data_IF_951089518377
#
_entry.id   IF_951089518377
#
_cell.length_a   1.000
_cell.length_b   1.000
_cell.length_c   1.000
_cell.angle_alpha   90.00
_cell.angle_beta   90.00
_cell.angle_gamma   90.00
#
_symmetry.space_group_name_H-M   'P 1'
#
loop_
_entity.id
_entity.type
_entity.pdbx_description
1 polymer ?
#
# COMPACT_ATOMS: atom_id res chain seq x y z
N UNK A 1 9.30 27.15 -6.95
CA UNK A 1 9.24 26.57 -5.74
C UNK A 1 8.12 25.85 -5.02
N UNK A 2 7.96 24.65 -5.48
CA UNK A 2 7.54 23.70 -4.85
C UNK A 2 7.24 23.85 -3.44
N UNK A 3 6.42 24.00 -2.64
CA UNK A 3 6.19 24.27 -1.24
C UNK A 3 6.14 22.16 -1.41
N UNK A 4 6.80 21.90 -0.47
CA UNK A 4 7.35 20.38 0.29
C UNK A 4 6.07 20.66 1.30
N UNK A 5 4.68 20.46 0.81
CA UNK A 5 3.74 19.77 1.79
C UNK A 5 4.31 18.39 2.62
N UNK A 6 4.52 18.62 4.09
CA UNK A 6 5.22 17.77 5.07
C UNK A 6 3.93 16.97 5.57
N UNK A 7 3.71 15.84 4.42
CA UNK A 7 2.68 14.90 4.42
C UNK A 7 3.57 14.24 6.55
N UNK A 8 2.36 15.04 7.07
CA UNK A 8 2.71 13.85 8.52
C UNK A 8 1.98 12.60 8.27
N UNK A 9 2.86 11.97 8.35
CA UNK A 9 2.76 10.47 7.80
C UNK A 9 2.69 10.03 9.81
N UNK A 10 1.74 9.37 9.75
CA UNK A 10 0.68 8.79 11.29
C UNK A 10 1.33 7.06 11.34
N UNK A 11 1.68 7.33 11.90
CA UNK A 11 2.43 5.95 12.53
C UNK A 11 1.78 5.01 13.95
N UNK A 12 1.56 4.51 14.05
CA UNK A 12 1.59 3.55 14.86
C UNK A 12 3.23 3.47 16.04
N UNK A 13 3.17 3.34 17.15
CA UNK A 13 4.83 3.40 18.21
C UNK A 13 5.50 2.57 17.53
N UNK A 14 4.89 1.47 16.87
CA UNK A 14 5.84 -0.05 16.37
C UNK A 14 6.14 0.02 15.08
N UNK A 15 5.56 1.26 14.55
CA UNK A 15 5.71 1.31 12.90
C UNK A 15 6.35 2.98 12.55
N UNK A 16 7.09 3.45 13.99
CA UNK A 16 7.60 4.67 13.87
C UNK A 16 8.60 4.76 13.25
N UNK A 17 9.46 4.09 12.51
CA UNK A 17 10.51 3.84 11.60
C UNK A 17 10.21 4.05 10.23
N UNK A 18 8.37 4.10 10.07
CA UNK A 18 8.52 4.37 8.71
C UNK A 18 8.88 6.14 8.19
N UNK A 19 9.25 6.52 6.87
CA UNK A 19 9.70 7.61 7.24
C UNK A 19 8.19 8.59 5.86
N UNK A 20 7.90 7.40 5.07
CA UNK A 20 7.52 7.85 3.28
C UNK A 20 6.60 6.14 3.02
N UNK A 21 5.78 6.60 2.04
CA UNK A 21 5.63 5.50 1.31
C UNK A 21 4.68 6.09 0.04
N UNK A 22 4.61 4.86 -0.91
CA UNK A 22 3.51 5.23 -1.82
C UNK A 22 2.63 4.04 -3.22
N UNK A 23 1.21 4.15 -3.15
CA UNK A 23 1.32 3.02 -4.43
C UNK A 23 2.03 3.02 -5.88
N UNK A 24 2.58 1.46 -5.70
CA UNK A 24 3.45 1.27 -6.84
C UNK A 24 2.66 0.66 -7.94
N UNK A 25 1.88 -0.27 -7.68
CA UNK A 25 1.25 -1.26 -8.35
C UNK A 25 -0.13 -1.25 -8.00
N UNK A 26 -0.76 -1.76 -8.31
CA UNK A 26 -2.06 -2.34 -8.85
C UNK A 26 -2.03 -3.45 -9.66
N UNK A 27 -2.32 -4.92 -9.56
CA UNK A 27 -2.28 -5.76 -10.39
C UNK A 27 -3.51 -6.76 -10.10
N UNK A 28 -4.49 -6.51 -11.85
CA UNK A 28 -5.57 -7.54 -11.85
C UNK A 28 -5.13 -8.97 -12.56
N UNK A 29 -5.33 -10.00 -11.32
CA UNK A 29 -4.63 -11.47 -12.11
C UNK A 29 -6.42 -12.25 -13.00
N UNK A 30 -5.68 -12.42 -14.14
CA UNK A 30 -6.62 -13.52 -14.69
C UNK A 30 -6.47 -14.72 -14.31
N UNK A 31 -6.81 -15.85 -14.94
CA UNK A 31 -6.41 -17.81 -14.78
C UNK A 31 -5.07 -17.80 -15.80
N UNK A 32 -5.04 -16.63 -16.77
CA UNK A 32 -3.91 -17.09 -17.54
C UNK A 32 -2.78 -16.08 -17.42
N UNK A 33 -3.18 -14.85 -16.79
CA UNK A 33 -2.27 -13.45 -16.71
C UNK A 33 -2.37 -12.31 -16.00
N UNK A 34 -1.16 -11.65 -15.67
CA UNK A 34 -1.06 -10.66 -14.57
C UNK A 34 -1.07 -9.50 -15.05
N UNK A 35 -2.48 -8.49 -15.20
CA UNK A 35 -2.56 -7.03 -15.61
C UNK A 35 -1.96 -5.83 -14.94
N UNK A 36 -1.34 -5.26 -15.17
CA UNK A 36 -0.97 -3.82 -14.25
C UNK A 36 -2.02 -3.05 -14.80
N UNK A 37 -2.41 -2.14 -13.76
CA UNK A 37 -3.27 -1.30 -13.55
C UNK A 37 -2.87 0.43 -13.35
N UNK A 38 -2.92 1.30 -14.20
CA UNK A 38 -2.75 2.51 -13.73
C UNK A 38 -2.60 2.67 -12.58
N UNK A 39 -1.69 3.37 -12.00
CA UNK A 39 -1.91 4.35 -10.44
C UNK A 39 -1.94 5.30 -10.58
N UNK A 40 -1.30 6.10 -11.70
CA UNK A 40 -1.17 7.26 -11.61
C UNK A 40 -2.40 8.45 -11.56
N UNK A 41 -3.75 7.64 -11.44
CA UNK A 41 -4.91 7.94 -11.39
C UNK A 41 -6.09 7.37 -10.91
N UNK A 42 -7.10 8.24 -10.63
CA UNK A 42 -7.96 7.54 -9.78
C UNK A 42 -8.87 6.75 -10.67
N UNK A 43 -8.63 6.66 -11.91
CA UNK A 43 -9.67 6.14 -12.71
C UNK A 43 -9.78 4.47 -12.67
N UNK A 44 -8.75 3.66 -11.86
CA UNK A 44 -8.92 2.19 -11.32
C UNK A 44 -9.88 1.99 -10.43
N UNK A 45 -10.84 2.98 -9.50
CA UNK A 45 -12.09 3.50 -9.01
C UNK A 45 -13.03 2.80 -9.64
N UNK A 46 -13.43 3.47 -11.39
CA UNK A 46 -14.10 2.88 -12.23
C UNK A 46 -14.13 1.92 -12.95
N UNK A 47 -12.62 0.72 -12.83
CA UNK A 47 -12.43 -0.04 -13.80
C UNK A 47 -12.95 -1.54 -12.89
N UNK A 48 -14.35 -1.70 -13.83
CA UNK A 48 -15.53 -3.04 -13.54
C UNK A 48 -14.53 -4.03 -13.43
N UNK A 49 -13.42 -4.14 -13.83
CA UNK A 49 -12.75 -5.19 -13.45
C UNK A 49 -12.11 -5.87 -12.27
N UNK A 50 -12.23 -4.59 -11.57
CA UNK A 50 -10.96 -4.94 -10.61
C UNK A 50 -12.50 -4.76 -9.20
N UNK A 51 -13.08 -3.86 -9.37
CA UNK A 51 -14.57 -3.47 -8.50
C UNK A 51 -15.21 -4.51 -8.11
N UNK A 52 -15.58 -4.70 -6.96
CA UNK A 52 -16.35 -5.64 -6.52
C UNK A 52 -17.87 -5.07 -6.49
N UNK A 53 -17.95 -4.20 -5.63
CA UNK A 53 -19.13 -3.21 -5.53
C UNK A 53 -18.97 -1.71 -5.03
N UNK A 54 -19.48 -1.28 -5.69
CA UNK A 54 -19.44 0.85 -5.24
C UNK A 54 -20.93 1.46 -4.80
N UNK A 55 -20.96 2.00 -3.93
CA UNK A 55 -22.28 2.52 -3.07
C UNK A 55 -21.69 3.71 -2.85
N UNK A 56 -22.60 4.65 -2.13
CA UNK A 56 -22.54 6.30 -1.69
C UNK A 56 -21.12 6.25 -1.04
N UNK A 57 -20.78 5.36 0.15
CA UNK A 57 -19.85 5.53 1.24
C UNK A 57 -18.30 5.38 0.14
N UNK A 58 -18.43 3.99 -0.29
CA UNK A 58 -17.43 2.81 -0.64
C UNK A 58 -17.12 2.75 -1.65
N UNK A 59 -15.90 2.39 -2.26
CA UNK A 59 -15.60 0.96 -3.12
C UNK A 59 -14.40 0.12 -2.79
N UNK A 60 -14.96 -0.92 -2.96
CA UNK A 60 -14.40 -2.16 -2.80
C UNK A 60 -14.18 -3.16 -3.63
N UNK A 61 -13.21 -3.74 -3.50
CA UNK A 61 -12.34 -4.69 -5.14
C UNK A 61 -12.29 -6.17 -5.15
N UNK A 62 -12.54 -6.69 -5.77
CA UNK A 62 -12.74 -8.10 -5.72
C UNK A 62 -10.94 -8.73 -5.57
N UNK A 63 -11.05 -9.89 -5.49
CA UNK A 63 -9.87 -10.48 -4.76
C UNK A 63 -9.06 -11.21 -5.75
N UNK A 64 -9.44 -11.17 -6.89
CA UNK A 64 -8.79 -11.65 -7.43
C UNK A 64 -7.16 -9.55 -8.25
N UNK A 65 -7.42 -8.58 -7.62
CA UNK A 65 -6.91 -7.43 -7.52
C UNK A 65 -5.61 -7.79 -6.37
N UNK A 66 -4.94 -7.38 -6.50
CA UNK A 66 -3.73 -6.82 -5.90
C UNK A 66 -3.33 -5.63 -5.77
N UNK A 67 -3.05 -5.02 -4.43
CA UNK A 67 -1.86 -3.63 -4.23
C UNK A 67 -0.85 -3.86 -4.16
N UNK A 68 -0.05 -2.95 -4.65
CA UNK A 68 1.56 -3.20 -4.18
C UNK A 68 1.65 -1.64 -3.58
N UNK A 69 2.09 -1.58 -1.89
CA UNK A 69 2.38 0.09 -1.72
C UNK A 69 4.26 -0.30 -1.38
N UNK A 70 4.94 0.92 -1.70
CA UNK A 70 6.14 0.76 -1.09
C UNK A 70 6.54 1.68 0.19
N UNK A 71 6.91 1.19 1.37
CA UNK A 71 7.30 2.11 2.35
C UNK A 71 8.74 2.33 2.08
N UNK A 72 9.16 3.25 2.57
CA UNK A 72 11.22 3.90 3.15
C UNK A 72 10.67 4.13 4.75
N UNK A 73 12.10 3.74 5.14
CA UNK A 73 12.54 3.73 6.54
C UNK A 73 12.99 5.04 6.76
N UNK A 74 12.94 5.73 7.93
CA UNK A 74 14.20 6.28 8.15
C UNK A 74 15.53 6.21 8.06
N UNK A 75 15.60 5.07 8.90
CA UNK A 75 17.23 4.16 8.42
C UNK A 75 16.91 3.12 8.59
N UNK A 76 18.09 2.52 7.57
CA UNK A 76 18.33 0.41 7.59
C UNK A 76 17.83 0.15 8.58
N UNK A 77 16.66 -0.83 8.83
CA UNK A 77 16.23 -1.76 9.39
C UNK A 77 16.52 -3.05 9.50
N UNK A 78 17.08 -4.01 10.26
CA UNK A 78 17.75 -5.50 10.13
C UNK A 78 16.79 -6.29 9.84
N UNK A 79 17.44 -7.32 8.12
CA UNK A 79 16.32 -7.68 7.98
C UNK A 79 16.64 -9.10 8.42
N UNK A 80 15.23 -10.35 8.44
CA UNK A 80 15.75 -11.44 9.39
C UNK A 80 16.09 -12.32 8.72
N UNK A 81 17.64 -12.85 9.27
CA UNK A 81 18.92 -13.41 8.92
C UNK A 81 18.34 -14.74 8.17
N UNK A 82 17.27 -15.48 8.85
CA UNK A 82 16.99 -17.12 7.99
C UNK A 82 16.04 -17.01 6.76
N UNK A 83 15.99 -15.48 6.60
CA UNK A 83 14.95 -15.27 5.17
C UNK A 83 15.35 -14.63 4.14
N UNK A 84 16.14 -13.48 5.03
CA UNK A 84 16.88 -12.12 3.97
C UNK A 84 17.95 -12.39 3.08
N UNK A 85 18.17 -11.85 1.54
CA UNK A 85 18.99 -11.61 0.71
C UNK A 85 19.91 -10.50 1.52
N UNK A 86 20.19 -9.99 2.07
CA UNK A 86 20.06 -9.01 2.45
C UNK A 86 20.17 -8.79 4.28
N UNK A 87 21.63 -7.95 4.83
CA UNK A 87 21.66 -7.79 5.93
C UNK A 87 20.57 -6.76 6.54
N UNK A 88 20.20 -5.86 6.07
CA UNK A 88 18.91 -4.80 6.09
C UNK A 88 18.82 -3.59 4.99
N UNK A 89 17.57 -3.12 5.38
CA UNK A 89 16.73 -2.42 4.00
C UNK A 89 16.40 -1.20 4.66
N UNK A 90 16.23 -0.27 3.39
CA UNK A 90 15.59 0.91 3.87
C UNK A 90 14.23 1.17 3.26
N UNK A 91 14.03 0.25 2.52
CA UNK A 91 12.62 0.22 2.21
C UNK A 91 11.54 -1.06 1.82
N UNK A 92 10.50 -1.01 1.88
CA UNK A 92 10.09 -2.27 1.79
C UNK A 92 8.64 -2.27 0.74
N UNK A 93 8.24 -3.61 0.14
CA UNK A 93 7.48 -3.62 -0.79
C UNK A 93 6.31 -4.65 -0.41
N UNK A 94 4.87 -3.81 -0.17
CA UNK A 94 3.89 -4.54 0.71
C UNK A 94 2.91 -4.96 -0.40
N UNK A 95 2.04 -5.58 0.13
CA UNK A 95 0.91 -6.26 -0.73
C UNK A 95 0.46 -6.79 0.11
N UNK A 96 -1.29 -5.84 -0.59
CA UNK A 96 -2.27 -6.33 -0.07
C UNK A 96 -3.69 -6.56 -1.00
N UNK A 97 -4.36 -7.92 -0.77
CA UNK A 97 -5.54 -8.28 -1.75
C UNK A 97 -6.52 -7.83 -1.75
N UNK A 98 -7.30 -7.34 -2.46
CA UNK A 98 -8.56 -6.66 -2.87
C UNK A 98 -9.87 -7.24 -1.86
N UNK A 99 -9.93 -7.78 -1.39
CA UNK A 99 -10.86 -7.88 -0.66
C UNK A 99 -11.02 -7.64 0.75
N UNK A 100 -9.34 -7.52 1.24
CA UNK A 100 -9.16 -6.51 2.13
C UNK A 100 -8.44 -5.27 1.82
N UNK A 101 -9.50 -4.54 0.54
CA UNK A 101 -8.86 -3.14 0.26
C UNK A 101 -10.29 -2.41 -0.07
N UNK A 102 -10.39 -1.11 0.27
CA UNK A 102 -11.70 -0.04 -0.28
C UNK A 102 -11.05 0.87 -0.47
N UNK A 103 -11.83 2.28 -0.97
CA UNK A 103 -11.41 3.22 -1.15
C UNK A 103 -12.84 4.10 -0.48
N UNK A 104 -12.61 4.97 0.85
CA UNK A 104 -13.73 5.65 1.38
C UNK A 104 -13.67 7.16 0.36
N UNK A 105 -15.05 7.14 0.04
CA UNK A 105 -15.21 8.10 -1.32
C UNK A 105 -15.63 9.54 -0.45
N UNK A 106 -16.15 9.39 1.43
CA UNK A 106 -16.29 10.37 1.98
C UNK A 106 -14.72 11.15 2.52
N UNK A 107 -14.12 9.93 2.49
CA UNK A 107 -12.38 10.49 3.16
C UNK A 107 -11.34 10.67 2.15
N UNK A 108 -11.83 10.33 1.24
CA UNK A 108 -10.83 10.33 -0.48
C UNK A 108 -9.82 9.14 0.07
N UNK A 109 -10.06 8.35 0.84
CA UNK A 109 -8.98 7.50 1.08
C UNK A 109 -9.16 6.16 0.45
N UNK A 110 -7.57 5.80 -0.36
CA UNK A 110 -7.98 4.42 -0.48
C UNK A 110 -7.12 3.62 1.25
N UNK A 111 -7.96 2.52 1.19
CA UNK A 111 -7.12 1.75 3.06
C UNK A 111 -7.04 0.46 2.22
N UNK A 112 -5.99 -0.06 2.87
CA UNK A 112 -5.51 -1.60 2.50
C UNK A 112 -5.56 -2.18 3.94
N UNK A 113 -6.30 -3.16 4.55
CA UNK A 113 -6.35 -3.39 5.86
C UNK A 113 -5.50 -5.34 6.15
N UNK A 114 -4.59 -5.55 5.31
CA UNK A 114 -4.03 -6.53 5.77
C UNK A 114 -3.07 -6.71 4.64
N UNK A 115 -2.01 -5.46 4.95
CA UNK A 115 -0.84 -5.60 4.73
C UNK A 115 0.05 -6.38 4.48
N UNK A 116 0.90 -7.24 3.84
CA UNK A 116 2.23 -8.23 4.48
C UNK A 116 2.93 -7.77 3.48
N UNK A 117 4.01 -8.03 3.70
CA UNK A 117 5.74 -8.12 2.70
C UNK A 117 5.49 -9.33 2.08
N UNK A 118 5.97 -8.38 0.68
CA UNK A 118 6.04 -9.11 -0.93
C UNK A 118 7.48 -9.98 -1.24
N UNK A 119 8.47 -9.74 -0.44
CA UNK A 119 9.99 -10.33 -0.69
C UNK A 119 10.23 -10.74 0.10
N UNK A 120 11.06 -11.67 0.40
CA UNK A 120 12.12 -12.42 1.09
C UNK A 120 12.91 -11.61 1.43
N UNK A 121 13.01 -10.24 2.15
CA UNK A 121 13.48 -9.50 3.01
C UNK A 121 12.33 -9.50 4.09
N UNK A 122 12.17 -9.99 5.55
CA UNK A 122 11.43 -10.15 6.37
C UNK A 122 12.14 -8.87 7.30
N UNK A 123 11.27 -7.77 7.81
CA UNK A 123 11.52 -7.20 8.76
C UNK A 123 10.43 -7.58 10.01
N UNK A 124 10.76 -7.42 10.82
CA UNK A 124 10.63 -8.34 11.92
C UNK A 124 9.46 -7.63 12.29
N UNK A 125 9.38 -6.11 12.63
CA UNK A 125 8.31 -5.36 12.93
C UNK A 125 7.32 -5.13 11.71
N UNK A 126 7.43 -5.53 10.98
CA UNK A 126 6.38 -5.98 9.38
C UNK A 126 5.87 -7.85 9.38
N UNK A 127 6.74 -8.23 10.24
CA UNK A 127 5.94 -9.70 10.44
C UNK A 127 4.23 -9.63 10.15
N UNK A 128 3.36 -8.74 11.33
CA UNK A 128 2.51 -9.23 11.61
C UNK A 128 1.61 -8.38 10.78
N UNK A 129 0.74 -8.62 9.67
CA UNK A 129 -0.22 -7.65 8.74
C UNK A 129 -0.16 -6.52 9.48
N UNK A 130 -0.77 -5.46 9.06
CA UNK A 130 -0.74 -3.93 8.97
C UNK A 130 -1.62 -3.22 7.99
N UNK A 131 -2.08 -1.83 8.49
CA UNK A 131 -3.33 -1.17 7.43
C UNK A 131 -2.00 0.12 6.88
N UNK A 132 -2.36 0.31 5.97
CA UNK A 132 -1.67 0.97 4.87
C UNK A 132 -3.04 2.07 4.56
N UNK A 133 -2.84 3.71 4.93
CA UNK A 133 -4.38 4.40 4.37
C UNK A 133 -3.01 5.20 3.35
N UNK A 134 -3.98 5.23 2.23
CA UNK A 134 -3.29 6.28 1.20
C UNK A 134 -4.65 7.56 0.84
N UNK A 135 -3.77 8.39 0.35
CA UNK A 135 -4.61 9.82 -0.52
C UNK A 135 -3.69 9.98 -2.01
N UNK A 136 -4.80 10.62 -2.70
CA UNK A 136 -4.39 11.17 -3.95
C UNK A 136 -3.75 12.34 -3.82
N UNK A 137 -2.46 12.58 -4.38
CA UNK A 137 -1.91 14.08 -4.62
C UNK A 137 -0.85 14.23 -5.73
N UNK A 138 -1.03 15.04 -6.20
CA UNK A 138 -0.64 15.54 -7.94
C UNK A 138 0.38 14.10 -8.44
N UNK A 139 -1.19 13.41 -9.19
CA UNK A 139 -0.46 12.42 -9.39
C UNK A 139 -0.27 11.34 -8.96
N UNK A 140 -0.72 11.10 -7.93
CA UNK A 140 0.14 9.83 -7.05
C UNK A 140 -0.36 9.55 -5.54
N UNK A 141 -0.15 8.10 -5.95
CA UNK A 141 -1.34 7.72 -4.24
C UNK A 141 -0.12 7.48 -3.16
N UNK A 142 -0.51 8.42 -2.14
CA UNK A 142 0.79 8.78 -0.88
C UNK A 142 0.64 8.35 0.29
N UNK A 143 1.56 7.67 1.25
CA UNK A 143 0.65 7.15 2.09
C UNK A 143 0.59 8.28 3.42
N UNK A 144 -0.83 8.05 4.02
CA UNK A 144 -0.81 8.78 4.60
C UNK A 144 -0.59 8.69 6.56
N UNK A 145 -0.69 6.86 6.29
CA UNK A 145 -1.22 6.71 7.70
C UNK A 145 -0.60 4.49 7.43
N UNK A 146 0.49 4.49 8.37
CA UNK A 146 0.41 3.19 8.17
C UNK A 146 0.37 2.80 10.40
N UNK A 147 -0.36 1.99 10.33
CA UNK A 147 -1.33 1.47 11.80
C UNK A 147 -1.84 -0.20 11.82
N UNK A 148 -1.24 -0.33 12.57
CA UNK A 148 -1.20 -1.53 13.31
C UNK A 148 -2.71 -1.79 15.02
#
# INVERSE_FOLDING_TARGET
MAKKKKTNLETTPDLAFVKSGDLNVIIFKTKEEQIPISVTSEEFLEDKRIIKSSNMDQVTFNKDTIFKATLDFIEPVNCVVETAVRESTDWMLCSCVGTNAFYSKVEKRLVLQQCTMSLQSTVRELEAPFIIVLYFDDDQWIVERVLR
#
